data_IF_165941513210
#
_entry.id   IF_165941513210
#
_cell.length_a   1.000
_cell.length_b   1.000
_cell.length_c   1.000
_cell.angle_alpha   90.00
_cell.angle_beta   90.00
_cell.angle_gamma   90.00
#
_symmetry.space_group_name_H-M   'P 1'
#
loop_
_entity.id
_entity.type
_entity.pdbx_description
1 polymer ?
#
# COMPACT_ATOMS: atom_id res chain seq x y z
N UNK A 1 -33.12 5.60 19.80
CA UNK A 1 -32.23 4.41 19.21
C UNK A 1 -31.09 5.29 18.77
N UNK A 2 -30.14 5.11 19.60
CA UNK A 2 -28.41 5.08 19.24
C UNK A 2 -28.27 4.08 18.47
N UNK A 3 -27.90 4.37 16.70
CA UNK A 3 -27.44 3.09 15.94
C UNK A 3 -25.54 2.81 16.41
N UNK A 4 -25.04 1.91 16.88
CA UNK A 4 -23.69 2.04 17.13
C UNK A 4 -23.12 1.47 15.46
N UNK A 5 -22.74 2.48 14.85
CA UNK A 5 -22.15 2.16 12.76
C UNK A 5 -21.56 0.95 12.86
N UNK A 6 -21.09 0.36 14.02
CA UNK A 6 -19.75 -0.61 13.87
C UNK A 6 -21.01 -2.40 13.99
N UNK A 7 -21.68 -2.18 14.43
CA UNK A 7 -22.48 -3.31 14.24
C UNK A 7 -23.85 -3.61 13.83
N UNK A 8 -24.27 -2.71 13.19
CA UNK A 8 -25.48 -2.65 12.83
C UNK A 8 -25.42 -2.56 11.02
N UNK A 9 -24.37 -2.46 10.23
CA UNK A 9 -23.99 -2.87 9.12
C UNK A 9 -22.53 -3.60 8.39
N UNK A 10 -22.08 -3.71 7.30
CA UNK A 10 -21.28 -4.67 6.69
C UNK A 10 -20.66 -3.65 6.33
N UNK A 11 -19.67 -3.74 6.29
CA UNK A 11 -18.38 -2.60 5.46
C UNK A 11 -17.37 -3.48 4.60
N UNK A 12 -17.00 -4.14 3.58
CA UNK A 12 -16.35 -4.25 2.59
C UNK A 12 -14.43 -3.70 3.22
N UNK A 13 -13.53 -4.72 4.20
CA UNK A 13 -12.31 -4.28 4.66
C UNK A 13 -11.85 -3.43 3.63
N UNK A 14 -11.22 -3.46 2.72
CA UNK A 14 -10.63 -2.82 1.63
C UNK A 14 -11.65 -1.09 1.65
N UNK A 15 -12.80 -1.17 2.25
CA UNK A 15 -12.99 0.62 1.95
C UNK A 15 -12.63 0.79 3.39
N UNK A 16 -11.94 0.11 4.65
CA UNK A 16 -11.17 0.58 6.02
C UNK A 16 -9.99 0.84 6.06
N UNK A 17 -9.11 0.49 4.80
CA UNK A 17 -7.53 0.67 4.42
C UNK A 17 -7.35 1.73 5.23
N UNK A 18 -6.33 1.63 5.98
CA UNK A 18 -5.89 3.21 6.36
C UNK A 18 -4.45 2.98 6.68
N UNK A 19 -3.55 1.78 6.39
CA UNK A 19 -2.13 1.96 6.28
C UNK A 19 -1.53 1.74 7.75
N UNK A 20 -2.27 1.78 8.50
CA UNK A 20 -1.49 1.72 9.75
C UNK A 20 -2.04 0.17 10.37
N UNK A 21 -3.44 0.54 11.05
CA UNK A 21 -3.57 -1.03 11.83
C UNK A 21 -4.88 -1.88 10.85
N UNK A 22 -5.42 -1.48 9.49
CA UNK A 22 -5.85 -1.90 8.21
C UNK A 22 -5.46 -1.66 7.27
N UNK A 23 -3.84 -2.56 6.84
CA UNK A 23 -3.11 -2.46 5.83
C UNK A 23 -3.39 -3.98 4.69
N UNK A 24 -3.15 -3.82 3.25
CA UNK A 24 -2.50 -4.59 2.26
C UNK A 24 -1.31 -5.20 2.77
N UNK A 25 -1.00 -6.22 2.99
CA UNK A 25 0.54 -6.67 2.78
C UNK A 25 0.57 -8.19 1.95
N UNK A 26 2.23 -8.02 1.33
CA UNK A 26 2.34 -8.36 0.17
C UNK A 26 2.36 -9.95 1.01
N UNK A 27 2.18 -11.15 0.38
CA UNK A 27 2.11 -12.27 0.88
C UNK A 27 1.98 -13.19 -0.40
N UNK A 28 2.83 -14.51 -0.54
CA UNK A 28 3.74 -14.97 -1.35
C UNK A 28 2.33 -15.93 -2.27
N UNK A 29 1.49 -16.32 -1.20
CA UNK A 29 0.30 -17.30 -1.26
C UNK A 29 -1.31 -16.91 -0.31
N UNK A 30 -2.22 -16.94 -0.82
CA UNK A 30 -3.52 -16.69 0.35
C UNK A 30 -4.11 -18.20 0.17
N UNK A 31 -4.95 -18.61 0.92
CA UNK A 31 -5.71 -19.70 1.11
C UNK A 31 -7.07 -18.68 1.61
N UNK A 32 -8.02 -18.87 0.80
CA UNK A 32 -9.56 -18.51 0.94
C UNK A 32 -10.10 -19.33 1.32
N UNK A 33 -11.04 -19.23 2.54
CA UNK A 33 -11.78 -20.28 3.20
C UNK A 33 -12.75 -19.49 2.98
N UNK A 34 -14.60 -20.10 2.33
CA UNK A 34 -15.55 -20.05 2.28
C UNK A 34 -16.23 -20.37 3.41
N UNK A 35 -17.25 -20.03 4.73
CA UNK A 35 -17.76 -20.79 5.11
C UNK A 35 -19.16 -20.45 5.06
N UNK A 36 -19.72 -21.56 4.92
CA UNK A 36 -21.50 -21.79 4.93
C UNK A 36 -22.04 -21.85 6.09
N UNK A 37 -23.36 -21.70 6.43
CA UNK A 37 -23.82 -21.89 7.81
C UNK A 37 -25.28 -22.20 6.67
N UNK A 38 -26.12 -23.01 8.09
CA UNK A 38 -27.40 -23.52 7.14
C UNK A 38 -28.63 -22.60 7.21
N UNK A 39 -27.85 -21.21 7.96
CA UNK A 39 -28.57 -19.97 7.43
C UNK A 39 -27.45 -19.13 7.33
N UNK A 40 -27.24 -17.90 6.69
CA UNK A 40 -26.57 -16.70 6.65
C UNK A 40 -26.47 -15.85 7.72
N UNK A 41 -25.02 -15.99 8.27
CA UNK A 41 -24.52 -15.19 9.73
C UNK A 41 -23.58 -14.72 9.80
N UNK A 42 -22.94 -13.90 10.76
CA UNK A 42 -21.93 -13.62 11.52
C UNK A 42 -20.90 -14.74 12.29
N UNK A 43 -19.82 -14.77 11.64
CA UNK A 43 -18.57 -15.58 12.09
C UNK A 43 -17.42 -14.95 13.01
N UNK A 44 -17.03 -15.98 13.92
CA UNK A 44 -15.96 -14.51 14.63
C UNK A 44 -14.27 -15.33 13.98
N UNK A 45 -13.84 -14.49 13.03
CA UNK A 45 -12.41 -14.46 12.59
C UNK A 45 -11.25 -13.81 13.54
N UNK A 46 -10.51 -14.79 14.28
CA UNK A 46 -9.77 -14.07 15.43
C UNK A 46 -10.45 -13.06 15.90
N UNK A 47 -11.57 -13.17 17.19
CA UNK A 47 -12.36 -12.62 17.46
C UNK A 47 -12.89 -11.33 16.65
N UNK A 48 -13.19 -10.86 15.37
CA UNK A 48 -13.53 -10.34 14.65
C UNK A 48 -14.88 -10.96 14.35
N UNK A 49 -15.46 -9.77 14.21
CA UNK A 49 -17.13 -10.22 13.47
C UNK A 49 -16.79 -10.24 11.56
N UNK A 50 -17.10 -11.19 11.01
CA UNK A 50 -16.77 -11.44 9.60
C UNK A 50 -18.39 -12.18 9.48
N UNK A 51 -19.09 -11.41 8.01
CA UNK A 51 -19.81 -12.36 7.34
C UNK A 51 -19.16 -13.87 6.63
N UNK A 52 -20.30 -14.70 7.04
CA UNK A 52 -20.17 -16.24 6.50
C UNK A 52 -20.45 -16.36 5.19
N UNK A 53 -20.39 -17.41 4.33
CA UNK A 53 -20.48 -16.76 2.44
C UNK A 53 -21.84 -17.27 2.57
N UNK A 54 -21.79 -16.06 1.55
CA UNK A 54 -23.22 -15.77 1.53
C UNK A 54 -23.23 -16.55 -0.65
N UNK A 55 -23.98 -17.55 -0.53
CA UNK A 55 -23.83 -18.04 -2.49
C UNK A 55 -25.03 -17.55 -3.38
N UNK A 56 -24.19 -16.22 -3.75
CA UNK A 56 -24.97 -15.61 -4.58
C UNK A 56 -24.99 -16.27 -5.96
N UNK A 57 -24.35 -17.33 -6.26
CA UNK A 57 -24.45 -18.12 -7.52
C UNK A 57 -22.92 -18.50 -7.98
N UNK A 58 -22.27 -18.17 -7.66
CA UNK A 58 -20.62 -18.09 -7.73
C UNK A 58 -19.80 -19.62 -6.85
N UNK A 59 -20.60 -20.65 -6.69
CA UNK A 59 -20.52 -21.22 -5.76
C UNK A 59 -19.20 -22.90 -7.04
N UNK A 60 -20.04 -22.49 -8.64
CA UNK A 60 -19.36 -23.65 -8.98
C UNK A 60 -17.63 -23.30 -9.59
N UNK A 61 -17.12 -21.80 -8.69
CA UNK A 61 -15.98 -21.21 -8.63
C UNK A 61 -15.30 -22.18 -7.48
N UNK A 62 -15.32 -22.80 -6.60
CA UNK A 62 -14.79 -23.08 -5.81
C UNK A 62 -13.89 -24.55 -5.73
N UNK A 63 -12.94 -25.42 -5.11
CA UNK A 63 -12.51 -26.64 -5.63
C UNK A 63 -13.78 -27.55 -5.21
N UNK A 64 -14.56 -27.70 -4.38
CA UNK A 64 -15.21 -28.34 -3.78
C UNK A 64 -16.53 -27.88 -3.95
N UNK A 65 -17.22 -27.24 -5.64
CA UNK A 65 -18.34 -26.74 -6.05
C UNK A 65 -19.10 -27.83 -6.62
N UNK A 66 -18.40 -29.05 -7.00
CA UNK A 66 -18.73 -29.82 -7.54
C UNK A 66 -19.46 -30.86 -6.44
N UNK A 67 -18.79 -31.29 -5.85
CA UNK A 67 -19.23 -32.19 -4.89
C UNK A 67 -20.59 -31.93 -3.58
N UNK A 68 -20.47 -30.26 -3.62
CA UNK A 68 -21.47 -29.62 -2.62
C UNK A 68 -22.20 -29.59 -3.54
N UNK A 69 -22.27 -29.41 -4.71
CA UNK A 69 -23.56 -28.86 -6.05
C UNK A 69 -24.49 -30.66 -5.47
N UNK A 70 -23.62 -31.96 -5.82
CA UNK A 70 -24.35 -32.96 -5.96
C UNK A 70 -25.02 -33.67 -4.10
N UNK A 71 -24.54 -32.73 -3.63
CA UNK A 71 -25.20 -33.33 -2.01
C UNK A 71 -26.27 -32.57 -1.77
N UNK A 72 -26.24 -31.19 -2.22
CA UNK A 72 -27.36 -29.86 -2.23
C UNK A 72 -27.50 -29.20 -3.48
N UNK A 73 -28.85 -30.34 -4.22
CA UNK A 73 -29.16 -29.86 -5.68
C UNK A 73 -29.95 -28.80 -5.24
N UNK A 74 -29.86 -27.53 -4.38
CA UNK A 74 -30.16 -25.96 -4.24
C UNK A 74 -29.89 -25.14 -5.45
N UNK A 75 -30.07 -24.54 -6.37
CA UNK A 75 -30.16 -23.70 -7.20
C UNK A 75 -30.46 -22.35 -7.06
N UNK A 76 -30.66 -22.01 -6.22
CA UNK A 76 -31.65 -21.00 -5.78
C UNK A 76 -30.62 -19.73 -5.72
N UNK A 77 -29.84 -18.81 -6.37
CA UNK A 77 -28.95 -18.09 -5.37
C UNK A 77 -29.78 -16.62 -4.93
N UNK A 78 -28.73 -16.51 -3.61
CA UNK A 78 -29.01 -15.33 -2.79
C UNK A 78 -28.48 -14.28 -3.60
N UNK A 79 -29.24 -13.42 -2.80
CA UNK A 79 -29.60 -11.88 -2.99
C UNK A 79 -28.74 -10.92 -2.31
N UNK A 80 -28.20 -9.66 -2.78
CA UNK A 80 -27.82 -8.93 -1.78
C UNK A 80 -28.43 -8.42 -0.99
N UNK A 81 -29.89 -8.43 -0.89
CA UNK A 81 -30.84 -8.40 -0.08
C UNK A 81 -30.80 -9.64 1.70
N UNK A 82 -30.12 -10.84 1.14
CA UNK A 82 -30.01 -11.50 1.94
C UNK A 82 -28.88 -11.47 2.73
N UNK A 83 -28.20 -10.75 2.94
CA UNK A 83 -26.99 -10.34 3.73
C UNK A 83 -27.38 -10.23 5.06
N UNK A 84 -26.67 -10.33 6.15
CA UNK A 84 -27.46 -11.08 7.60
C UNK A 84 -27.32 -9.62 8.34
N UNK A 85 -26.77 -8.51 7.53
CA UNK A 85 -26.46 -7.04 7.98
C UNK A 85 -26.32 -6.15 6.63
N UNK A 86 -27.04 -4.97 6.55
CA UNK A 86 -27.00 -3.98 5.53
C UNK A 86 -25.81 -3.72 4.76
N UNK A 87 -25.11 -4.08 3.74
CA UNK A 87 -24.09 -3.99 3.22
C UNK A 87 -23.81 -2.60 2.61
N UNK A 88 -22.98 -1.66 3.24
CA UNK A 88 -22.36 -0.35 3.01
C UNK A 88 -21.06 -0.28 2.71
N UNK A 89 -21.05 0.41 1.49
CA UNK A 89 -19.53 0.62 0.62
C UNK A 89 -18.91 2.03 0.37
N UNK A 90 -19.99 3.29 0.68
CA UNK A 90 -19.40 4.38 0.72
C UNK A 90 -20.60 5.57 1.78
N UNK A 91 -19.71 6.40 1.49
CA UNK A 91 -20.89 7.20 2.55
C UNK A 91 -20.72 7.96 3.35
N UNK A 92 -21.38 8.54 4.17
CA UNK A 92 -21.39 9.17 5.51
C UNK A 92 -20.86 8.26 6.71
N UNK A 93 -21.41 7.09 6.40
CA UNK A 93 -21.53 5.76 7.79
C UNK A 93 -20.06 5.41 7.67
N UNK A 94 -19.36 4.91 5.82
CA UNK A 94 -18.00 4.20 6.00
C UNK A 94 -17.00 5.63 6.57
N UNK A 95 -16.84 6.53 6.34
CA UNK A 95 -16.23 8.03 6.96
C UNK A 95 -16.48 8.04 8.42
N UNK A 96 -17.35 8.01 8.64
CA UNK A 96 -17.30 7.80 10.55
C UNK A 96 -16.73 6.68 11.10
N UNK A 97 -16.81 5.65 10.22
CA UNK A 97 -16.16 4.41 10.24
C UNK A 97 -14.67 4.65 10.75
N UNK A 98 -14.05 5.41 9.20
CA UNK A 98 -12.98 5.39 9.42
C UNK A 98 -12.40 6.52 10.02
N UNK A 99 -12.76 7.40 10.83
CA UNK A 99 -12.33 8.11 11.61
C UNK A 99 -12.46 8.04 12.87
N UNK A 100 -13.26 7.15 13.38
CA UNK A 100 -13.17 6.26 14.64
C UNK A 100 -11.76 4.98 13.87
N UNK A 101 -11.49 5.17 13.16
CA UNK A 101 -10.47 3.49 12.89
C UNK A 101 -9.29 4.68 12.85
N UNK A 102 -9.02 5.82 12.47
CA UNK A 102 -7.70 6.50 12.11
C UNK A 102 -7.59 6.91 13.83
N UNK A 103 -8.45 7.80 14.12
CA UNK A 103 -8.40 7.76 15.98
C UNK A 103 -8.09 6.30 17.01
N UNK A 104 -8.54 5.49 16.43
CA UNK A 104 -8.07 4.15 17.24
C UNK A 104 -6.60 4.02 16.54
N UNK A 105 -6.49 3.81 15.30
CA UNK A 105 -4.63 3.91 15.40
C UNK A 105 -3.66 4.99 16.38
N UNK A 106 -3.97 6.26 16.14
CA UNK A 106 -3.86 7.18 16.98
C UNK A 106 -3.38 6.54 18.65
N UNK A 107 -4.48 6.38 19.07
CA UNK A 107 -4.49 5.67 20.34
C UNK A 107 -3.70 4.50 20.67
N UNK A 108 -3.29 3.64 19.33
CA UNK A 108 -2.33 2.84 19.55
C UNK A 108 -0.98 2.95 19.52
N UNK A 109 -0.84 4.68 19.34
CA UNK A 109 0.35 5.08 19.43
C UNK A 109 1.28 5.26 17.85
N UNK A 110 0.28 4.99 16.94
CA UNK A 110 0.83 5.42 15.52
C UNK A 110 0.77 7.04 15.12
N UNK A 111 1.43 7.50 14.73
CA UNK A 111 1.80 9.11 14.20
C UNK A 111 2.30 9.22 13.02
N UNK A 112 1.73 10.41 12.64
CA UNK A 112 1.87 10.81 11.35
C UNK A 112 3.16 11.45 11.23
N UNK A 113 3.86 11.62 10.43
CA UNK A 113 5.18 12.21 10.15
C UNK A 113 4.85 13.04 9.10
N UNK A 114 5.11 14.56 8.82
CA UNK A 114 6.17 14.80 7.13
C UNK A 114 7.68 14.45 6.67
N UNK A 115 8.31 13.69 7.65
CA UNK A 115 9.72 13.42 6.91
C UNK A 115 9.76 12.30 6.10
N UNK A 116 10.05 12.85 5.10
CA UNK A 116 10.21 11.72 3.66
C UNK A 116 11.48 10.66 4.16
N UNK A 117 11.90 10.60 4.85
CA UNK A 117 13.24 9.27 4.85
C UNK A 117 13.39 9.73 3.44
N UNK A 118 14.37 10.37 2.77
CA UNK A 118 14.24 9.77 1.79
C UNK A 118 15.74 9.56 1.16
N UNK A 119 16.33 8.73 0.13
CA UNK A 119 17.49 7.83 0.31
C UNK A 119 17.52 7.13 -1.18
N UNK A 120 18.80 6.43 -1.52
CA UNK A 120 18.83 5.50 -2.30
C UNK A 120 19.02 4.15 -1.94
N UNK A 121 18.56 3.26 -2.26
CA UNK A 121 18.97 2.26 -2.27
C UNK A 121 19.57 1.73 -3.56
N UNK A 122 21.34 1.62 -3.67
CA UNK A 122 21.92 1.30 -4.73
C UNK A 122 22.56 -0.17 -4.35
N UNK A 123 22.11 -1.41 -5.29
CA UNK A 123 22.97 -2.47 -5.62
C UNK A 123 22.67 -3.02 -3.81
N UNK A 124 21.07 -3.01 -3.07
CA UNK A 124 20.96 -3.45 -1.61
C UNK A 124 21.29 -2.10 -0.66
N UNK A 125 22.25 -1.10 -1.01
CA UNK A 125 22.64 -0.27 0.01
C UNK A 125 22.37 0.82 0.43
N UNK A 126 21.86 1.44 1.41
CA UNK A 126 21.30 2.65 1.49
C UNK A 126 22.36 3.88 1.62
N UNK A 127 22.08 4.94 0.79
CA UNK A 127 23.08 5.83 0.73
C UNK A 127 21.81 6.98 1.19
N UNK A 128 22.20 7.97 2.41
CA UNK A 128 21.39 9.30 2.56
C UNK A 128 22.33 10.35 1.59
N UNK A 129 21.19 11.47 1.62
CA UNK A 129 21.53 12.51 0.51
C UNK A 129 22.30 13.60 1.72
N UNK A 130 22.99 14.03 1.22
CA UNK A 130 23.08 16.07 1.30
C UNK A 130 21.99 16.26 0.79
N UNK A 131 21.50 17.28 2.00
CA UNK A 131 20.66 18.07 1.45
C UNK A 131 20.83 19.84 1.71
N UNK A 132 20.37 20.12 0.49
CA UNK A 132 20.40 22.08 0.51
C UNK A 132 19.01 22.23 -0.05
N UNK A 133 18.18 22.68 0.50
CA UNK A 133 16.80 23.17 -0.01
C UNK A 133 15.92 22.07 -0.32
N UNK A 134 15.73 22.08 -1.71
CA UNK A 134 14.66 20.77 -2.96
C UNK A 134 15.44 20.48 -3.59
N UNK A 135 17.20 20.90 -3.19
CA UNK A 135 17.85 19.71 -3.63
C UNK A 135 18.57 18.55 -3.03
N UNK A 136 18.26 17.50 -3.12
CA UNK A 136 19.05 15.89 -2.63
C UNK A 136 20.40 15.77 -3.72
N UNK A 137 21.80 15.52 -2.88
CA UNK A 137 23.03 15.10 -3.82
C UNK A 137 23.17 13.74 -2.60
N UNK A 138 23.22 13.17 -4.04
CA UNK A 138 23.82 11.17 -3.29
C UNK A 138 25.58 11.20 -4.23
N UNK A 139 26.08 10.86 -3.26
CA UNK A 139 27.21 10.15 -3.69
C UNK A 139 27.32 8.51 -4.48
N UNK A 140 27.80 8.25 -5.56
CA UNK A 140 27.15 6.97 -6.15
C UNK A 140 28.16 6.14 -7.05
N UNK A 141 28.66 5.05 -6.91
CA UNK A 141 29.80 4.50 -7.47
C UNK A 141 29.25 4.30 -9.17
N UNK A 142 30.19 4.68 -9.59
CA UNK A 142 29.58 4.61 -11.25
C UNK A 142 28.93 3.56 -11.59
N UNK A 143 29.65 2.17 -11.50
CA UNK A 143 29.36 0.64 -11.50
C UNK A 143 27.53 0.46 -10.67
N UNK A 144 27.18 1.60 -10.29
CA UNK A 144 25.92 1.05 -9.27
C UNK A 144 24.93 0.42 -10.75
N UNK A 145 24.62 -1.08 -10.58
CA UNK A 145 23.72 -1.46 -11.40
C UNK A 145 21.95 -1.39 -10.99
N UNK A 146 21.37 -1.72 -9.93
CA UNK A 146 20.01 -1.71 -9.54
C UNK A 146 19.79 -0.06 -8.28
N UNK A 147 19.50 1.29 -8.56
CA UNK A 147 19.45 2.03 -7.50
C UNK A 147 18.31 2.41 -8.00
N UNK A 148 17.38 2.93 -6.21
CA UNK A 148 16.17 2.80 -6.75
C UNK A 148 16.17 4.32 -5.67
N UNK A 149 15.18 5.42 -5.82
CA UNK A 149 14.83 6.30 -5.44
C UNK A 149 13.74 5.91 -4.04
N UNK A 150 14.14 5.84 -2.89
CA UNK A 150 13.38 5.40 -1.62
C UNK A 150 12.67 6.65 -0.78
N UNK A 151 11.64 6.47 -0.41
CA UNK A 151 11.27 7.53 0.90
C UNK A 151 9.64 7.05 1.45
N UNK A 152 9.51 7.63 2.69
CA UNK A 152 7.97 7.10 3.17
C UNK A 152 7.22 7.31 1.60
N UNK A 153 5.78 6.82 1.71
CA UNK A 153 4.88 6.84 1.16
C UNK A 153 3.33 6.63 1.96
N UNK A 154 2.45 6.95 1.49
CA UNK A 154 0.93 7.78 1.91
C UNK A 154 -0.13 7.38 0.78
N UNK A 155 -1.14 7.32 1.59
CA UNK A 155 -2.21 6.90 0.78
C UNK A 155 -3.31 8.40 1.48
N UNK A 156 -3.44 9.83 0.50
CA UNK A 156 -3.99 10.90 1.40
C UNK A 156 -5.49 10.48 2.19
N UNK A 157 -6.25 9.27 1.28
CA UNK A 157 -7.78 9.20 1.47
C UNK A 157 -7.81 8.28 3.06
N UNK A 158 -6.19 7.25 3.17
CA UNK A 158 -5.83 6.18 4.32
C UNK A 158 -5.69 7.31 5.34
N UNK A 159 -5.06 8.48 5.27
CA UNK A 159 -4.59 8.88 6.97
C UNK A 159 -5.74 10.03 6.82
N UNK A 160 -6.94 10.42 6.12
CA UNK A 160 -7.75 11.53 6.33
C UNK A 160 -8.59 11.37 5.42
N UNK A 161 -9.84 11.21 6.22
CA UNK A 161 -11.71 11.05 5.55
C UNK A 161 -11.84 12.52 4.80
N UNK A 162 -12.22 12.15 3.74
CA UNK A 162 -12.68 13.41 2.72
C UNK A 162 -11.40 14.02 1.71
N UNK A 163 -10.05 13.31 2.03
CA UNK A 163 -8.95 13.64 1.06
C UNK A 163 -9.52 13.58 -0.18
N UNK A 164 -10.24 12.78 -0.69
CA UNK A 164 -10.46 12.43 -2.30
C UNK A 164 -9.44 11.68 -3.27
N UNK A 165 -8.16 11.74 -2.46
CA UNK A 165 -7.67 10.92 -3.35
C UNK A 165 -6.64 9.74 -2.64
N UNK A 166 -6.68 8.56 -3.73
CA UNK A 166 -6.16 7.39 -3.17
C UNK A 166 -5.51 6.89 -3.73
N UNK A 167 -4.22 7.75 -4.12
CA UNK A 167 -2.91 7.31 -4.77
C UNK A 167 -1.96 7.47 -4.07
N UNK A 168 -0.77 6.27 -3.82
CA UNK A 168 0.13 5.98 -3.28
C UNK A 168 1.20 7.31 -3.43
N UNK A 169 1.44 8.32 -2.44
CA UNK A 169 2.64 9.13 -3.07
C UNK A 169 3.73 9.63 -1.66
N UNK A 170 4.81 9.37 -2.79
CA UNK A 170 6.47 9.75 -1.47
C UNK A 170 6.29 11.13 -1.63
N UNK A 171 7.92 11.06 -2.69
CA UNK A 171 8.43 12.66 -2.74
C UNK A 171 8.19 13.34 -4.13
N UNK A 172 8.09 14.77 -3.93
CA UNK A 172 7.15 14.72 -5.43
C UNK A 172 8.78 15.38 -5.43
N UNK A 173 8.88 15.15 -7.32
CA UNK A 173 10.40 14.87 -7.89
C UNK A 173 10.24 15.83 -8.99
N UNK A 174 10.82 16.99 -9.63
CA UNK A 174 10.68 17.85 -10.81
C UNK A 174 12.13 17.82 -11.69
N UNK A 175 12.95 17.10 -11.02
CA UNK A 175 14.28 17.27 -11.59
C UNK A 175 15.22 15.80 -11.37
N UNK A 176 16.00 15.15 -12.35
CA UNK A 176 16.72 13.86 -11.86
C UNK A 176 18.04 14.05 -13.13
N UNK A 177 19.15 14.34 -11.94
CA UNK A 177 20.51 14.57 -12.95
C UNK A 177 21.57 13.88 -12.09
N UNK A 178 22.77 13.58 -13.26
CA UNK A 178 23.89 13.15 -12.51
C UNK A 178 24.90 14.05 -13.24
N UNK A 179 26.10 14.17 -11.98
CA UNK A 179 27.32 14.94 -12.54
C UNK A 179 28.41 14.01 -12.45
N UNK A 180 29.25 13.94 -13.21
CA UNK A 180 30.16 12.21 -13.30
C UNK A 180 31.74 13.13 -12.60
N UNK A 181 32.37 12.31 -12.34
CA UNK A 181 34.04 12.49 -11.84
C UNK A 181 34.44 14.29 -12.75
N UNK A 182 34.43 14.57 -13.74
CA UNK A 182 34.91 15.41 -14.81
C UNK A 182 34.02 16.62 -14.75
N UNK A 183 32.73 16.65 -13.62
CA UNK A 183 32.05 17.34 -13.49
C UNK A 183 30.41 17.76 -14.69
N UNK A 184 30.78 16.48 -15.44
CA UNK A 184 29.94 16.42 -16.68
C UNK A 184 28.39 16.77 -16.58
N UNK A 185 27.28 17.21 -16.06
CA UNK A 185 26.06 17.46 -16.18
C UNK A 185 25.48 16.02 -17.14
N UNK A 186 24.76 15.23 -16.70
CA UNK A 186 23.63 14.80 -17.33
C UNK A 186 22.34 14.43 -16.93
N UNK A 187 21.32 14.94 -17.69
CA UNK A 187 20.20 15.36 -16.63
C UNK A 187 18.78 14.65 -17.66
N UNK A 188 17.88 13.55 -17.32
CA UNK A 188 16.73 13.25 -17.68
C UNK A 188 15.52 14.18 -17.53
N UNK A 189 15.00 14.25 -18.37
CA UNK A 189 13.29 15.28 -18.25
C UNK A 189 12.44 14.23 -17.34
N UNK A 190 12.05 14.91 -16.51
CA UNK A 190 11.27 14.31 -15.62
C UNK A 190 9.77 13.25 -16.38
N UNK A 191 9.46 13.84 -17.49
CA UNK A 191 8.37 13.67 -18.41
C UNK A 191 9.69 12.28 -18.86
N UNK A 192 10.29 11.84 -19.37
CA UNK A 192 10.70 11.11 -19.85
C UNK A 192 10.04 9.72 -20.14
N UNK A 193 10.10 8.81 -20.82
CA UNK A 193 9.79 7.55 -20.29
C UNK A 193 10.31 6.62 -19.96
N UNK A 194 11.58 6.73 -19.01
CA UNK A 194 12.48 6.33 -18.55
C UNK A 194 12.08 5.94 -17.09
N UNK A 195 11.23 6.93 -16.93
CA UNK A 195 10.60 7.07 -15.35
C UNK A 195 9.19 6.25 -15.29
N UNK A 196 9.31 5.00 -15.49
CA UNK A 196 8.31 3.81 -15.25
C UNK A 196 7.81 3.52 -14.17
N UNK A 197 8.93 2.78 -13.52
CA UNK A 197 8.55 1.74 -11.87
C UNK A 197 8.32 3.16 -10.94
N UNK A 198 7.44 2.88 -10.25
CA UNK A 198 7.71 3.63 -9.07
C UNK A 198 7.44 4.97 -9.20
N UNK A 199 7.20 5.59 -10.12
CA UNK A 199 6.87 6.95 -10.53
C UNK A 199 4.89 7.07 -10.74
N UNK A 200 4.22 7.99 -10.57
CA UNK A 200 3.14 8.65 -10.62
C UNK A 200 3.34 9.01 -12.74
N UNK A 201 2.21 9.56 -12.99
CA UNK A 201 1.80 10.01 -14.00
C UNK A 201 2.07 11.94 -13.54
N UNK A 202 2.83 11.84 -15.64
CA UNK A 202 3.52 13.60 -15.35
C UNK A 202 2.44 14.82 -14.47
N UNK A 203 2.42 15.64 -13.98
CA UNK A 203 1.65 16.52 -13.13
C UNK A 203 2.13 17.79 -13.70
N UNK A 204 1.13 18.87 -14.15
CA UNK A 204 1.43 20.36 -14.37
C UNK A 204 2.29 20.68 -15.69
N UNK A 205 1.76 19.73 -17.29
CA UNK A 205 2.85 19.16 -18.18
C UNK A 205 3.20 20.81 -18.62
N UNK A 206 2.61 21.83 -18.73
CA UNK A 206 3.28 22.66 -19.41
C UNK A 206 3.99 23.84 -19.19
N UNK A 207 4.91 23.94 -17.91
CA UNK A 207 5.54 24.96 -17.44
C UNK A 207 6.41 24.62 -16.41
N UNK A 208 5.94 23.37 -15.60
CA UNK A 208 6.98 23.18 -14.83
C UNK A 208 6.75 21.47 -14.67
N UNK A 209 6.82 20.54 -14.85
CA UNK A 209 6.53 19.65 -14.94
C UNK A 209 7.13 18.67 -13.95
N UNK A 210 6.65 17.67 -12.89
CA UNK A 210 6.89 17.21 -12.11
C UNK A 210 6.23 15.51 -11.91
N UNK A 211 7.09 14.53 -10.76
CA UNK A 211 6.27 13.43 -10.65
C UNK A 211 6.07 12.93 -9.43
N UNK A 212 5.02 12.36 -8.17
CA UNK A 212 5.18 11.85 -7.40
C UNK A 212 6.08 10.60 -7.32
N UNK A 213 7.09 9.95 -6.95
CA UNK A 213 7.43 9.15 -6.42
C UNK A 213 5.87 8.06 -5.62
N UNK A 214 6.06 6.96 -6.26
CA UNK A 214 5.30 5.81 -4.92
C UNK A 214 5.79 5.03 -4.07
N UNK A 215 6.81 6.00 -3.56
CA UNK A 215 7.51 5.21 -2.66
C UNK A 215 9.21 4.61 -2.67
N UNK A 216 8.92 4.04 -3.71
CA UNK A 216 10.20 3.50 -4.23
C UNK A 216 10.36 3.55 -5.95
N UNK A 217 11.33 4.13 -6.72
CA UNK A 217 11.42 4.60 -7.52
C UNK A 217 12.58 4.57 -8.52
N UNK A 218 12.47 3.27 -9.45
CA UNK A 218 13.79 3.24 -10.29
C UNK A 218 14.28 3.89 -11.02
N UNK A 219 15.71 4.50 -10.93
CA UNK A 219 16.23 5.52 -11.48
C UNK A 219 17.21 4.82 -12.58
N UNK A 220 16.91 5.17 -13.92
CA UNK A 220 17.89 4.94 -15.13
C UNK A 220 18.97 4.91 -15.25
N UNK A 221 20.05 3.90 -15.27
CA UNK A 221 21.28 3.55 -15.19
C UNK A 221 22.07 4.21 -16.46
N UNK A 222 20.97 4.46 -17.14
CA UNK A 222 21.94 5.38 -18.62
C UNK A 222 22.48 6.94 -18.19
N UNK A 223 21.82 7.25 -16.75
CA UNK A 223 22.13 8.47 -15.95
C UNK A 223 23.77 8.39 -16.27
N UNK A 224 24.17 7.49 -15.70
CA UNK A 224 25.52 6.83 -15.53
C UNK A 224 26.35 6.36 -15.97
N UNK A 225 26.06 5.42 -16.91
CA UNK A 225 26.52 5.05 -17.76
C UNK A 225 27.64 5.34 -18.63
N UNK A 226 29.12 4.57 -18.49
CA UNK A 226 30.10 4.86 -18.91
C UNK A 226 30.96 5.88 -18.07
N UNK A 227 30.30 5.93 -17.01
CA UNK A 227 31.13 6.74 -15.47
C UNK A 227 32.10 6.53 -15.16
N UNK A 228 32.97 6.64 -14.65
CA UNK A 228 33.83 6.13 -13.51
C UNK A 228 34.08 6.77 -12.19
N UNK A 229 34.74 6.00 -11.73
CA UNK A 229 34.78 6.43 -10.39
C UNK A 229 33.29 6.65 -9.41
N UNK A 230 33.36 8.07 -8.69
CA UNK A 230 31.92 7.90 -8.14
C UNK A 230 31.25 9.20 -8.79
N UNK A 231 30.20 9.27 -8.62
CA UNK A 231 29.21 10.20 -9.53
C UNK A 231 28.12 11.31 -8.13
N UNK A 232 27.85 11.92 -8.55
CA UNK A 232 27.16 12.61 -7.77
C UNK A 232 25.27 12.79 -8.67
N UNK A 233 24.74 12.12 -7.58
CA UNK A 233 22.83 12.02 -8.54
C UNK A 233 22.64 12.61 -7.78
N UNK A 234 21.87 13.43 -8.33
CA UNK A 234 21.16 15.17 -8.04
C UNK A 234 19.39 15.12 -8.28
N UNK A 235 18.65 14.74 -7.16
CA UNK A 235 17.34 15.20 -7.09
C UNK A 235 16.94 16.03 -6.70
N UNK A 236 15.73 17.13 -7.31
CA UNK A 236 15.15 18.17 -7.64
C UNK A 236 13.85 18.19 -6.92
N UNK A 237 13.60 17.93 -5.34
CA UNK A 237 12.00 17.82 -4.88
C UNK A 237 11.17 19.11 -5.21
N UNK A 238 9.99 18.75 -5.31
CA UNK A 238 8.93 20.14 -5.52
C UNK A 238 7.92 19.70 -4.53
N UNK A 239 8.46 20.42 -3.08
CA UNK A 239 7.68 20.17 -1.74
C UNK A 239 6.42 21.00 -1.58
N UNK A 240 6.64 22.20 -2.55
CA UNK A 240 5.65 22.93 -2.30
C UNK A 240 4.39 22.50 -3.12
N UNK A 241 4.46 21.17 -3.59
CA UNK A 241 3.41 20.43 -4.78
C UNK A 241 2.11 19.10 -3.91
N UNK A 242 3.13 19.24 -2.69
CA UNK A 242 1.72 18.17 -1.40
C UNK A 242 3.16 18.04 -0.36
N UNK A 243 2.55 18.26 0.95
CA UNK A 243 3.04 17.45 2.39
C UNK A 243 2.72 15.87 2.22
N UNK A 244 3.94 15.39 2.39
CA UNK A 244 3.75 13.94 3.08
C UNK A 244 3.64 13.77 4.67
N UNK A 245 2.68 13.05 5.03
CA UNK A 245 1.91 12.29 5.82
C UNK A 245 1.42 10.82 6.49
N UNK A 246 2.55 10.59 5.68
CA UNK A 246 3.08 8.80 6.24
C UNK A 246 2.87 8.76 7.71
N UNK A 247 2.16 7.33 8.09
CA UNK A 247 2.07 6.92 9.00
C UNK A 247 3.64 6.34 10.01
N UNK A 248 3.90 6.42 10.91
CA UNK A 248 5.10 6.05 12.11
C UNK A 248 4.97 4.85 13.05
N UNK A 249 4.54 3.68 12.82
CA UNK A 249 4.61 2.67 13.97
C UNK A 249 5.02 2.87 15.20
N UNK A 250 4.38 2.90 16.52
CA UNK A 250 4.95 2.66 18.27
C UNK A 250 6.00 2.07 17.95
N UNK A 251 6.99 2.74 18.75
CA UNK A 251 8.56 1.75 19.11
C UNK A 251 8.48 0.67 19.78
N UNK A 252 7.34 0.25 19.99
CA UNK A 252 6.93 -1.06 20.86
C UNK A 252 5.78 -1.36 20.48
N UNK A 253 5.09 -1.69 19.11
CA UNK A 253 4.16 -2.83 18.89
C UNK A 253 4.57 -4.15 18.15
N UNK A 254 3.89 -5.05 18.09
CA UNK A 254 4.05 -5.77 17.92
C UNK A 254 4.66 -6.07 16.02
N UNK A 255 5.77 -6.34 15.85
CA UNK A 255 6.98 -6.51 14.59
C UNK A 255 5.53 -7.49 13.97
N UNK A 256 4.76 -7.10 12.87
CA UNK A 256 3.47 -7.96 12.31
C UNK A 256 5.37 -9.26 11.49
N UNK A 257 5.98 -10.01 12.22
CA UNK A 257 6.40 -10.94 11.47
C UNK A 257 5.72 -11.42 10.08
N UNK A 258 6.24 -10.96 8.57
CA UNK A 258 5.82 -11.96 7.62
C UNK A 258 6.44 -13.18 8.22
N UNK A 259 5.18 -14.39 8.50
CA UNK A 259 5.27 -15.46 8.77
C UNK A 259 5.99 -16.91 8.23
N UNK A 260 7.26 -16.84 8.35
CA UNK A 260 8.21 -17.43 7.51
C UNK A 260 7.96 -18.92 7.96
N UNK A 261 7.66 -20.24 8.01
CA UNK A 261 6.97 -21.51 7.40
C UNK A 261 6.94 -22.22 8.96
N UNK A 262 5.66 -22.24 9.90
CA UNK A 262 5.97 -23.60 10.41
C UNK A 262 4.89 -24.29 10.00
N UNK A 263 5.03 -25.48 8.70
CA UNK A 263 4.18 -26.26 9.12
C UNK A 263 4.84 -27.73 9.22
N UNK A 264 5.08 -28.15 10.97
CA UNK A 264 5.37 -29.21 10.65
C UNK A 264 4.57 -30.13 11.97
N UNK A 265 3.73 -30.67 11.67
CA UNK A 265 3.06 -31.86 12.33
C UNK A 265 1.60 -32.45 12.38
N UNK A 266 1.67 -32.90 11.35
CA UNK A 266 0.38 -33.89 10.92
C UNK A 266 0.32 -35.49 11.54
N UNK A 267 0.56 -35.15 12.70
CA UNK A 267 0.10 -36.40 13.30
C UNK A 267 -1.16 -37.44 12.62
N UNK A 268 -1.46 -38.14 11.61
CA UNK A 268 -2.35 -39.01 11.46
C UNK A 268 -2.65 -39.31 13.13
N UNK A 269 -4.07 -39.64 13.33
CA UNK A 269 -4.76 -40.21 14.58
C UNK A 269 -6.11 -41.22 13.36
N UNK A 270 -6.12 -42.31 12.75
CA UNK A 270 -7.50 -42.56 12.66
C UNK A 270 -8.06 -43.28 13.23
N UNK A 271 -9.74 -43.46 13.77
CA UNK A 271 -10.25 -44.29 14.01
C UNK A 271 -11.68 -43.50 13.56
#
# INVERSE_FOLDING_TARGET
MRVTVLDDVLIPVKHLLNDATIAQMPVAEITYWHVELDSHDVLLAESLPAESFLDTGVRAGFENGSEHTVLHPDFSPLTLDDFSLPLVQDGPIVDAVRTRLIARAQALGWTLTDEDDLHLVADGVAIRPERDGTTARFSLPAGAGSVRLTSRSFVPERVRVGAGDGRRLGVPVRGVSVIDGHGVIRSLPIGSSLFETGFSFIQDCETNPWRWTVGAAALPAVLWAGSTGIVTLVIETAPDRGTLQAWLAPATGPTLRAGADENQGATRLSA
#
